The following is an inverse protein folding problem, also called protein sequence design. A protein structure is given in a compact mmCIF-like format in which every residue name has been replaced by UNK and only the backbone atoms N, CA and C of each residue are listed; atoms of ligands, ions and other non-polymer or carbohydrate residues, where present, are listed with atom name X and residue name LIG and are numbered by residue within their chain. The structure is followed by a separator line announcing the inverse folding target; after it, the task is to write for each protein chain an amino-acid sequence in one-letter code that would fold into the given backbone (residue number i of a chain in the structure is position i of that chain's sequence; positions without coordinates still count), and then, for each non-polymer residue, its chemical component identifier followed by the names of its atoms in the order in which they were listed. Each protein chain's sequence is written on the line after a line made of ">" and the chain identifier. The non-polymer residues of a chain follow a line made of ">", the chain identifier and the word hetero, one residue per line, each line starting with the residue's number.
data_IF_001184354067
#
_entry.id   IF_001184354067
#
_cell.length_a   1.000
_cell.length_b   1.000
_cell.length_c   1.000
_cell.angle_alpha   90.00
_cell.angle_beta   90.00
_cell.angle_gamma   90.00
#
_symmetry.space_group_name_H-M   'P 1'
#
loop_
_entity.id
_entity.type
_entity.pdbx_description
1 polymer ?
#
# COMPACT_ATOMS: atom_id res chain seq x y z
N UNK A 1 25.24 13.16 8.99
CA UNK A 1 25.02 12.40 7.94
C UNK A 1 25.15 11.21 7.85
N UNK A 2 25.78 10.63 8.80
CA UNK A 2 25.43 8.82 8.90
C UNK A 2 24.48 8.94 10.07
N UNK A 3 24.12 10.23 11.11
CA UNK A 3 22.49 9.85 11.53
C UNK A 3 21.41 9.71 11.46
N UNK A 4 21.68 10.64 9.92
CA UNK A 4 20.16 10.70 9.28
C UNK A 4 20.06 9.87 8.36
N UNK A 5 20.99 9.21 7.69
CA UNK A 5 21.07 7.92 6.88
C UNK A 5 20.31 6.65 8.01
N UNK A 6 20.70 6.33 9.26
CA UNK A 6 20.09 5.63 10.20
C UNK A 6 18.85 6.02 10.36
N UNK A 7 18.11 7.14 10.66
CA UNK A 7 16.67 7.19 10.74
C UNK A 7 16.38 7.15 9.26
N UNK A 8 16.56 7.57 8.22
CA UNK A 8 16.24 7.19 6.98
C UNK A 8 15.69 5.64 6.93
N UNK A 9 16.70 4.50 7.16
CA UNK A 9 16.93 3.40 6.98
C UNK A 9 15.80 2.77 8.11
N UNK A 10 15.43 3.33 9.23
CA UNK A 10 14.78 3.19 10.15
C UNK A 10 13.09 3.09 10.07
N UNK A 11 13.14 4.39 9.43
CA UNK A 11 11.37 4.43 8.65
C UNK A 11 11.41 3.99 7.67
N UNK A 12 11.93 3.01 6.77
CA UNK A 12 12.00 2.62 5.71
C UNK A 12 11.95 1.03 6.05
N UNK A 13 12.42 1.06 7.05
CA UNK A 13 11.99 -0.91 7.69
C UNK A 13 10.22 -0.79 8.31
N UNK A 14 10.10 0.25 8.64
CA UNK A 14 8.96 0.40 9.57
C UNK A 14 7.96 0.30 8.76
N UNK A 15 7.60 1.18 7.67
CA UNK A 15 7.05 1.39 6.48
C UNK A 15 6.68 -0.19 6.09
N UNK A 16 7.80 -0.49 5.50
CA UNK A 16 7.64 -2.04 5.18
C UNK A 16 6.99 -3.32 6.08
N UNK A 17 7.11 -3.18 7.27
CA UNK A 17 6.31 -4.16 8.05
C UNK A 17 4.65 -3.33 8.30
N UNK A 18 4.51 -2.19 8.41
CA UNK A 18 3.42 -1.58 8.03
C UNK A 18 2.37 -2.05 6.74
N UNK A 19 2.93 -2.21 5.58
CA UNK A 19 2.65 -2.60 4.58
C UNK A 19 2.57 -4.12 4.64
N UNK A 20 3.78 -5.16 5.38
CA UNK A 20 3.54 -6.50 4.99
C UNK A 20 2.29 -6.53 5.65
N UNK A 21 1.86 -5.82 7.46
CA UNK A 21 0.80 -6.11 7.70
C UNK A 21 -0.75 -6.09 7.07
N UNK A 22 -0.31 -4.72 6.34
CA UNK A 22 -1.83 -4.52 5.44
C UNK A 22 -1.84 -5.63 4.16
N UNK A 23 -1.15 -5.99 3.92
CA UNK A 23 -0.93 -6.84 2.23
C UNK A 23 -1.42 -8.46 3.07
N UNK A 24 -1.27 -8.75 4.55
CA UNK A 24 -2.09 -10.11 4.51
C UNK A 24 -3.36 -9.74 4.96
N UNK A 25 -4.03 -8.67 5.19
CA UNK A 25 -5.10 -8.34 5.24
C UNK A 25 -6.20 -8.43 3.84
N UNK A 26 -5.38 -8.31 2.96
CA UNK A 26 -5.41 -8.17 1.24
C UNK A 26 -5.36 -9.57 1.04
N UNK A 27 -4.55 -10.45 1.99
CA UNK A 27 -4.57 -11.92 0.86
C UNK A 27 -2.85 -12.44 1.32
N UNK A 28 -2.31 -13.51 -0.07
CA UNK A 28 -1.11 -14.08 0.43
C UNK A 28 0.19 -13.13 -0.79
N UNK A 29 -0.27 -11.84 -0.63
CA UNK A 29 0.93 -10.88 -0.79
C UNK A 29 2.15 -10.75 -0.30
N UNK A 30 2.02 -10.85 1.14
CA UNK A 30 2.92 -10.31 2.08
C UNK A 30 4.08 -10.86 1.86
N UNK A 31 3.72 -12.45 2.10
CA UNK A 31 5.23 -13.21 2.18
C UNK A 31 5.97 -12.60 0.70
N UNK A 32 5.74 -12.00 -0.57
CA UNK A 32 6.51 -11.98 -1.79
C UNK A 32 7.08 -10.48 -0.98
N UNK A 33 6.66 -9.65 -0.63
CA UNK A 33 6.96 -8.21 0.13
C UNK A 33 8.14 -8.40 1.21
N UNK A 34 7.69 -9.17 2.21
CA UNK A 34 9.06 -10.01 3.21
C UNK A 34 10.11 -9.89 2.24
N UNK A 35 10.22 -10.33 1.35
CA UNK A 35 11.67 -10.90 0.67
C UNK A 35 12.33 -9.96 0.12
N UNK A 36 11.74 -8.45 -0.35
CA UNK A 36 12.21 -7.36 -1.29
C UNK A 36 12.70 -6.34 -0.29
N UNK A 37 14.01 -5.81 -0.71
CA UNK A 37 14.52 -4.46 -0.48
C UNK A 37 14.82 -3.69 -1.19
N UNK A 38 15.18 -2.65 -1.10
CA UNK A 38 16.59 -1.01 -1.90
C UNK A 38 15.04 -1.20 -3.12
N UNK A 39 16.03 -1.00 -4.15
CA UNK A 39 14.80 -0.48 -5.37
C UNK A 39 13.76 -1.22 -5.66
N UNK A 40 13.96 -2.97 -5.67
CA UNK A 40 12.81 -3.43 -6.07
C UNK A 40 11.32 -3.62 -5.12
N UNK A 41 12.05 -3.28 -3.88
CA UNK A 41 10.46 -3.08 -3.14
C UNK A 41 10.23 -1.40 -2.86
N UNK A 42 11.03 -0.51 -3.61
CA UNK A 42 10.49 0.84 -4.08
C UNK A 42 9.63 0.80 -5.03
N UNK A 43 9.58 -0.46 -6.53
CA UNK A 43 9.10 -0.69 -7.35
C UNK A 43 8.14 -0.78 -7.19
N UNK A 44 7.96 -1.95 -6.29
CA UNK A 44 6.42 -2.39 -5.81
C UNK A 44 5.67 -1.57 -5.04
N UNK A 45 5.95 -0.86 -4.02
CA UNK A 45 5.36 0.44 -3.26
C UNK A 45 4.54 1.43 -4.22
N UNK A 46 5.57 1.53 -5.17
CA UNK A 46 4.81 2.75 -6.17
C UNK A 46 3.73 1.82 -7.03
N UNK A 47 4.02 0.78 -7.26
CA UNK A 47 2.65 -0.07 -7.86
C UNK A 47 1.62 0.14 -7.06
N UNK A 48 1.75 -0.14 -5.88
CA UNK A 48 0.54 -0.42 -4.50
C UNK A 48 -0.12 0.87 -4.57
N UNK A 49 0.27 1.92 -4.74
CA UNK A 49 0.17 3.38 -4.59
C UNK A 49 -1.07 3.70 -5.68
N UNK A 50 -0.56 3.24 -6.92
CA UNK A 50 -1.55 2.91 -8.04
C UNK A 50 -2.62 2.33 -7.97
N UNK A 51 -2.28 1.26 -7.14
CA UNK A 51 -3.95 0.55 -7.30
C UNK A 51 -4.78 0.83 -5.58
N UNK A 52 -3.62 1.60 -5.09
CA UNK A 52 -4.42 1.75 -3.86
C UNK A 52 -5.23 2.97 -4.13
N UNK A 53 -4.85 4.03 -5.65
CA UNK A 53 -5.35 5.35 -6.67
C UNK A 53 -6.91 4.42 -7.33
N UNK A 54 -6.70 3.26 -7.63
CA UNK A 54 -7.88 2.60 -8.54
C UNK A 54 -8.64 1.93 -7.82
N UNK A 55 -8.12 1.53 -6.66
CA UNK A 55 -9.66 1.13 -5.62
C UNK A 55 -10.81 2.43 -5.06
N UNK A 56 -9.62 3.46 -4.85
CA UNK A 56 -10.36 4.80 -4.32
C UNK A 56 -11.05 5.38 -5.21
N UNK A 57 -10.76 5.22 -6.67
CA UNK A 57 -12.02 5.68 -7.93
C UNK A 57 -13.10 4.89 -7.73
N UNK A 58 -12.55 3.01 -7.60
CA UNK A 58 -13.40 2.32 -7.90
C UNK A 58 -14.71 2.60 -6.60
N UNK A 59 -14.25 3.16 -5.61
CA UNK A 59 -14.99 3.21 -4.34
C UNK A 59 -16.28 3.97 -4.44
N UNK A 60 -15.36 5.42 -4.94
CA UNK A 60 -16.30 6.63 -5.10
C UNK A 60 -17.55 6.03 -5.99
N UNK A 61 -17.38 5.45 -7.45
CA UNK A 61 -18.40 4.95 -8.08
C UNK A 61 -19.57 4.50 -7.59
N UNK A 62 -18.71 3.37 -6.97
CA UNK A 62 -19.68 2.28 -5.93
C UNK A 62 -20.41 2.95 -5.05
N UNK A 63 -19.91 4.25 -4.58
CA UNK A 63 -20.99 4.91 -3.45
C UNK A 63 -21.80 5.34 -4.78
N UNK A 64 -21.63 6.22 -5.37
CA UNK A 64 -22.32 6.92 -6.42
C UNK A 64 -23.88 5.60 -6.51
N UNK A 65 -23.61 4.18 -7.27
CA UNK A 65 -24.31 3.18 -7.27
C UNK A 65 -25.02 3.11 -5.87
N UNK A 66 -24.71 3.25 -5.04
CA UNK A 66 -25.65 2.57 -3.93
C UNK A 66 -26.16 3.82 -3.55
N UNK A 67 -26.17 5.61 -3.79
CA UNK A 67 -26.84 6.10 -3.94
C UNK A 67 -27.99 6.19 -4.46
N UNK A 68 -27.98 5.82 -5.54
CA UNK A 68 -29.17 5.40 -6.57
C UNK A 68 -29.79 4.47 -6.50
N UNK A 69 -29.41 3.43 -5.74
CA UNK A 69 -30.41 2.46 -5.12
C UNK A 69 -31.29 3.12 -3.58
N UNK A 70 -30.71 3.76 -3.28
CA UNK A 70 -31.33 4.54 -1.85
C UNK A 70 -32.48 5.20 -2.29
N UNK A 71 -32.13 6.16 -3.25
CA UNK A 71 -33.43 6.75 -3.63
C UNK A 71 -34.78 6.87 -4.97
N UNK A 72 -34.86 5.32 -4.58
CA UNK A 72 -35.80 4.40 -5.78
C UNK A 72 -36.61 3.97 -4.13
#
# INVERSE_FOLDING_TARGET
>A
MTDELSGIAARAAQARVNLVAALRECGELADAVEQLDGPDLLEVLVYLDSLRFVMAESGQLLQGVVRGFSDE
#
